data_IF_098071093702
#
_entry.id   IF_098071093702
#
_cell.length_a   1.000
_cell.length_b   1.000
_cell.length_c   1.000
_cell.angle_alpha   90.00
_cell.angle_beta   90.00
_cell.angle_gamma   90.00
#
_symmetry.space_group_name_H-M   'P 1'
#
loop_
_entity.id
_entity.type
_entity.pdbx_description
1 polymer ?
#
# COMPACT_ATOMS: atom_id res chain seq x y z
N UNK A 1 -0.08 -13.24 12.80
CA UNK A 1 0.22 -13.62 13.66
C UNK A 1 0.99 -12.81 14.37
N UNK A 2 0.45 -11.53 15.22
CA UNK A 2 1.49 -11.31 16.15
C UNK A 2 1.13 -11.16 17.12
N UNK A 3 2.25 -12.34 17.76
CA UNK A 3 2.17 -12.66 19.03
C UNK A 3 3.18 -11.10 19.55
N UNK A 4 2.46 -10.49 20.22
CA UNK A 4 3.16 -9.15 20.74
C UNK A 4 4.41 -8.87 21.89
N UNK A 5 5.63 -9.12 21.13
CA UNK A 5 6.49 -9.62 21.64
C UNK A 5 6.63 -8.46 22.52
N UNK A 6 6.51 -8.44 24.27
CA UNK A 6 6.56 -7.58 25.33
C UNK A 6 7.68 -6.87 25.55
N UNK A 7 8.50 -5.47 25.95
CA UNK A 7 9.67 -5.50 26.30
C UNK A 7 10.23 -6.26 27.17
N UNK A 8 9.68 -6.90 28.12
CA UNK A 8 10.26 -7.65 29.37
C UNK A 8 10.31 -8.73 28.44
N UNK A 9 9.54 -9.54 27.72
CA UNK A 9 10.33 -10.76 27.15
C UNK A 9 11.51 -10.70 26.17
N UNK A 10 11.58 -9.72 25.60
CA UNK A 10 13.06 -9.22 25.06
C UNK A 10 14.53 -8.94 25.82
N UNK A 11 14.04 -8.05 26.69
CA UNK A 11 15.23 -8.02 28.20
C UNK A 11 15.62 -9.49 28.96
N UNK A 12 14.69 -10.60 28.81
CA UNK A 12 14.77 -11.50 29.19
C UNK A 12 15.21 -12.43 28.78
N UNK A 13 14.93 -12.42 27.20
CA UNK A 13 15.81 -12.73 26.33
C UNK A 13 17.39 -12.65 25.60
N UNK A 14 17.51 -11.53 26.00
CA UNK A 14 18.49 -10.22 25.95
C UNK A 14 18.65 -10.32 24.53
N UNK A 15 18.03 -10.18 23.43
CA UNK A 15 17.50 -9.62 22.41
C UNK A 15 16.54 -8.74 21.73
N UNK A 16 16.91 -7.96 20.97
CA UNK A 16 16.33 -6.74 20.32
C UNK A 16 15.41 -7.13 19.10
N UNK A 17 14.44 -7.86 19.10
CA UNK A 17 13.42 -8.26 17.58
C UNK A 17 13.45 -6.87 16.60
N UNK A 18 13.90 -5.53 17.39
CA UNK A 18 13.60 -4.90 16.48
C UNK A 18 14.79 -4.71 14.76
N UNK A 19 16.41 -5.33 15.79
CA UNK A 19 17.08 -5.08 15.10
C UNK A 19 17.27 -7.11 14.62
N UNK A 20 16.86 -7.70 14.89
CA UNK A 20 16.73 -8.94 14.28
C UNK A 20 15.52 -8.69 12.65
N UNK A 21 14.54 -8.21 13.09
CA UNK A 21 13.62 -8.03 12.16
C UNK A 21 14.41 -6.61 10.74
N UNK A 22 15.10 -5.48 11.13
CA UNK A 22 15.71 -5.24 10.22
C UNK A 22 16.86 -5.52 9.52
N UNK A 23 17.49 -6.60 10.01
CA UNK A 23 18.71 -7.68 9.57
C UNK A 23 18.01 -8.86 8.52
N UNK A 24 16.76 -9.33 8.78
CA UNK A 24 15.82 -10.22 8.29
C UNK A 24 16.01 -9.51 6.44
N UNK A 25 16.11 -10.75 5.52
CA UNK A 25 15.80 -10.81 4.35
C UNK A 25 14.84 -10.08 3.61
N UNK A 26 13.43 -10.15 4.36
CA UNK A 26 12.44 -9.73 3.84
C UNK A 26 11.90 -8.21 4.19
N UNK A 27 12.33 -7.60 5.23
CA UNK A 27 13.18 -6.17 5.25
C UNK A 27 13.65 -5.45 4.49
N UNK A 28 14.78 -5.77 3.88
CA UNK A 28 15.51 -5.82 2.90
C UNK A 28 14.63 -5.21 1.55
N UNK A 29 14.50 -6.83 1.26
CA UNK A 29 13.33 -6.89 -0.08
C UNK A 29 12.28 -5.87 0.01
N UNK A 30 11.44 -6.13 0.97
CA UNK A 30 10.52 -5.02 0.95
C UNK A 30 11.09 -3.28 0.80
N UNK A 31 12.18 -3.25 1.73
CA UNK A 31 12.46 -1.96 1.73
C UNK A 31 13.25 -1.62 -0.22
N UNK A 32 13.53 -2.37 -0.62
CA UNK A 32 13.94 -2.36 -1.75
C UNK A 32 13.08 -1.91 -3.41
N UNK A 33 11.87 -2.91 -2.34
CA UNK A 33 10.40 -2.83 -3.66
C UNK A 33 10.04 -1.43 -3.03
N UNK A 34 9.84 -0.66 -2.21
CA UNK A 34 9.22 0.39 -1.57
C UNK A 34 9.93 1.51 -2.59
N UNK A 35 11.19 1.59 -2.77
CA UNK A 35 12.20 2.68 -3.48
C UNK A 35 12.29 2.22 -4.84
N UNK A 36 11.73 1.32 -5.22
CA UNK A 36 11.76 0.86 -6.84
C UNK A 36 9.81 1.79 -7.06
N UNK A 37 8.75 1.17 -6.61
CA UNK A 37 7.58 2.00 -6.18
C UNK A 37 7.51 3.29 -5.71
N UNK A 38 8.42 4.10 -5.29
CA UNK A 38 8.18 4.93 -4.74
C UNK A 38 9.46 6.03 -5.88
N UNK A 39 9.32 5.53 -6.66
CA UNK A 39 9.56 6.41 -7.79
C UNK A 39 8.84 6.82 -8.95
N UNK A 40 8.15 7.59 -8.76
CA UNK A 40 6.72 8.44 -9.60
C UNK A 40 7.89 8.57 -11.31
N UNK A 41 6.72 8.14 -12.05
CA UNK A 41 7.17 8.08 -13.61
C UNK A 41 7.35 9.61 -13.66
N UNK A 42 8.64 9.71 -14.60
CA UNK A 42 8.89 10.82 -15.76
C UNK A 42 7.60 11.91 -16.21
N UNK A 43 6.91 12.49 -15.62
CA UNK A 43 5.72 13.47 -15.95
C UNK A 43 4.61 13.39 -15.24
N UNK A 44 4.41 12.54 -14.47
CA UNK A 44 3.67 12.92 -13.16
C UNK A 44 3.81 13.72 -12.21
N UNK A 45 2.86 14.51 -12.12
CA UNK A 45 2.74 15.35 -10.51
C UNK A 45 2.29 14.91 -9.61
N UNK A 46 2.57 15.67 -8.11
CA UNK A 46 1.92 15.49 -7.21
C UNK A 46 0.34 15.80 -7.19
N UNK A 47 -0.28 14.99 -6.37
CA UNK A 47 -1.91 15.04 -6.61
C UNK A 47 -2.43 16.49 -5.62
N UNK A 48 -2.31 17.27 -6.46
CA UNK A 48 -2.82 18.37 -5.79
C UNK A 48 -4.15 18.75 -5.46
N UNK A 49 -4.91 18.59 -4.06
CA UNK A 49 -6.13 18.11 -3.77
C UNK A 49 -6.51 20.02 -3.20
N UNK A 50 -7.28 20.25 -3.58
CA UNK A 50 -7.62 22.12 -3.32
C UNK A 50 -8.73 22.22 -2.04
N UNK A 51 -9.08 20.75 -1.66
CA UNK A 51 -10.06 20.04 -0.30
C UNK A 51 -9.41 19.22 0.06
N UNK A 52 -9.76 18.93 1.26
CA UNK A 52 -9.21 18.02 2.37
C UNK A 52 -9.67 16.53 1.65
N UNK A 53 -10.71 16.46 1.44
CA UNK A 53 -11.33 15.27 0.61
C UNK A 53 -11.75 15.38 -1.05
N UNK A 54 -11.16 14.58 -1.58
CA UNK A 54 -11.42 14.06 -2.90
C UNK A 54 -13.12 14.41 -3.16
N UNK A 55 -13.20 16.06 -4.16
CA UNK A 55 -15.05 15.97 -4.32
C UNK A 55 -14.92 15.09 -5.14
N UNK A 56 -15.66 14.05 -5.14
CA UNK A 56 -15.96 13.08 -6.00
C UNK A 56 -17.33 13.66 -7.35
N UNK A 57 -16.91 14.44 -8.37
CA UNK A 57 -18.40 15.28 -9.20
C UNK A 57 -19.71 14.34 -8.82
N UNK A 58 -20.26 14.78 -8.70
CA UNK A 58 -21.70 14.13 -8.68
C UNK A 58 -22.19 13.99 -9.70
N UNK A 59 -21.59 14.30 -10.94
CA UNK A 59 -21.74 13.00 -12.19
C UNK A 59 -21.65 11.55 -11.83
N UNK A 60 -23.06 10.95 -11.81
CA UNK A 60 -23.45 9.71 -12.30
C UNK A 60 -22.87 9.03 -12.54
N UNK A 61 -21.67 8.00 -12.27
CA UNK A 61 -21.14 6.66 -12.17
C UNK A 61 -22.41 6.07 -12.86
N UNK A 62 -22.55 6.51 -14.50
CA UNK A 62 -23.14 5.38 -15.76
C UNK A 62 -21.94 4.33 -15.57
N UNK A 63 -21.70 3.25 -14.71
CA UNK A 63 -20.71 2.03 -15.44
C UNK A 63 -22.18 1.46 -16.52
N UNK A 64 -22.20 2.18 -17.81
CA UNK A 64 -22.87 1.56 -18.85
C UNK A 64 -22.40 0.17 -18.53
N UNK A 65 -23.23 -0.62 -17.82
CA UNK A 65 -23.18 -2.17 -18.43
C UNK A 65 -24.58 -2.18 -19.11
N UNK A 66 -24.08 -1.71 -19.92
CA UNK A 66 -24.66 -2.27 -21.82
C UNK A 66 -24.04 -2.85 -22.81
N UNK A 67 -22.89 -3.80 -22.43
CA UNK A 67 -22.67 -4.72 -23.12
C UNK A 67 -24.09 -5.13 -24.44
N UNK A 68 -24.05 -4.23 -25.74
CA UNK A 68 -24.90 -4.49 -27.00
C UNK A 68 -25.06 -5.65 -27.47
N UNK A 69 -27.02 -6.36 -26.87
CA UNK A 69 -27.87 -7.13 -27.62
C UNK A 69 -27.09 -8.18 -28.30
N UNK A 70 -27.25 -8.87 -27.68
CA UNK A 70 -28.40 -10.56 -27.75
C UNK A 70 -28.57 -10.88 -29.58
N UNK A 71 -28.55 -12.27 -29.61
CA UNK A 71 -28.76 -12.81 -30.49
C UNK A 71 -28.31 -13.03 -32.29
N UNK A 72 -27.19 -14.26 -32.82
CA UNK A 72 -28.02 -14.79 -33.14
C UNK A 72 -26.76 -15.91 -33.33
N UNK A 73 -26.94 -17.11 -33.66
CA UNK A 73 -26.31 -18.55 -33.59
C UNK A 73 -25.64 -19.27 -32.43
#
# INVERSE_FOLDING_TARGET
MLEVSTTAQELALGVDFTEIYKNAELFKRNKAMIAELSVPRPGTKDLFYPTQYSQFPRSVCSVSLETTVVVLA
#
